data_IF_915486107047
#
_entry.id   IF_915486107047
#
_cell.length_a   1.000
_cell.length_b   1.000
_cell.length_c   1.000
_cell.angle_alpha   90.00
_cell.angle_beta   90.00
_cell.angle_gamma   90.00
#
_symmetry.space_group_name_H-M   'P 1'
#
loop_
_entity.id
_entity.type
_entity.pdbx_description
1 polymer ?
#
# COMPACT_ATOMS: atom_id res chain seq x y z
N UNK A 1 33.29 26.18 -44.35
CA UNK A 1 34.40 27.40 -44.00
C UNK A 1 35.11 27.61 -42.87
N UNK A 2 36.00 27.03 -42.19
CA UNK A 2 36.82 27.71 -40.85
C UNK A 2 36.41 27.54 -39.32
N UNK A 3 36.71 26.48 -38.72
CA UNK A 3 37.97 27.04 -37.95
C UNK A 3 37.74 28.18 -36.77
N UNK A 4 38.36 28.56 -35.34
CA UNK A 4 39.04 27.55 -34.20
C UNK A 4 38.20 27.79 -33.41
N UNK A 5 39.03 27.27 -32.26
CA UNK A 5 39.76 26.83 -31.72
C UNK A 5 40.39 27.84 -30.55
N UNK A 6 40.49 27.55 -29.45
CA UNK A 6 41.11 27.49 -28.19
C UNK A 6 41.40 28.65 -27.44
N UNK A 7 41.39 28.63 -26.02
CA UNK A 7 42.23 28.54 -25.46
C UNK A 7 42.21 27.97 -23.47
N UNK A 8 42.57 27.38 -23.00
CA UNK A 8 42.54 26.86 -21.78
C UNK A 8 43.34 28.50 -21.63
N UNK A 9 43.44 28.37 -19.67
CA UNK A 9 43.59 29.45 -18.66
C UNK A 9 43.57 28.87 -17.36
N UNK A 10 44.58 28.09 -17.09
CA UNK A 10 44.84 27.49 -15.23
C UNK A 10 45.17 29.05 -14.75
N UNK A 11 44.90 29.13 -13.66
CA UNK A 11 45.89 29.96 -12.11
C UNK A 11 45.33 29.43 -10.88
N UNK A 12 46.14 28.57 -10.56
CA UNK A 12 46.09 28.17 -9.24
C UNK A 12 46.52 29.10 -8.20
N UNK A 13 46.18 28.68 -7.25
CA UNK A 13 46.93 29.58 -5.86
C UNK A 13 46.05 30.38 -4.97
N UNK A 14 45.99 30.67 -3.66
CA UNK A 14 46.75 29.74 -2.37
C UNK A 14 45.68 30.54 -1.26
N UNK A 15 46.12 29.28 -0.55
CA UNK A 15 45.95 29.73 0.88
C UNK A 15 44.93 30.44 2.00
N UNK A 16 44.01 29.68 2.35
CA UNK A 16 43.67 30.66 3.66
C UNK A 16 43.53 29.28 4.84
N UNK A 17 43.62 28.79 5.52
CA UNK A 17 43.42 28.33 7.13
C UNK A 17 42.76 29.16 7.97
N UNK A 18 40.96 28.89 7.95
CA UNK A 18 41.08 29.39 9.33
C UNK A 18 39.90 27.80 9.79
N UNK A 19 40.82 27.55 11.39
CA UNK A 19 39.76 26.67 11.89
C UNK A 19 39.27 27.33 12.86
N UNK A 20 37.74 27.30 12.66
CA UNK A 20 36.29 27.58 13.36
C UNK A 20 35.85 26.31 13.68
N UNK A 21 36.21 25.92 14.92
CA UNK A 21 35.34 24.87 15.57
C UNK A 21 34.32 25.15 16.22
N UNK A 22 33.15 24.63 15.17
CA UNK A 22 32.00 24.64 15.47
C UNK A 22 31.03 23.40 16.40
N UNK A 23 30.65 23.10 17.53
CA UNK A 23 30.02 21.73 17.90
C UNK A 23 29.16 21.79 17.41
N UNK A 24 28.90 21.48 16.19
CA UNK A 24 27.01 21.13 15.70
C UNK A 24 26.43 19.77 15.69
N UNK A 25 25.73 20.42 16.66
CA UNK A 25 25.01 18.53 17.34
C UNK A 25 24.46 18.12 15.72
N UNK A 26 25.06 17.46 14.80
CA UNK A 26 24.70 16.24 14.20
C UNK A 26 23.47 15.22 14.64
N UNK A 27 22.09 15.49 14.53
CA UNK A 27 21.24 15.06 14.54
C UNK A 27 21.00 14.02 13.43
N UNK A 28 21.41 13.13 13.66
CA UNK A 28 21.70 11.69 13.08
C UNK A 28 19.75 11.36 12.74
N UNK A 29 19.24 12.04 11.76
CA UNK A 29 18.21 11.27 11.59
C UNK A 29 18.60 9.74 10.94
N UNK A 30 18.51 8.51 11.86
CA UNK A 30 18.86 7.14 11.29
C UNK A 30 17.44 7.18 11.15
N UNK A 31 17.40 7.26 9.39
CA UNK A 31 16.24 6.06 8.58
C UNK A 31 16.33 4.52 9.13
N UNK A 32 15.52 4.34 9.91
CA UNK A 32 14.88 2.79 10.30
C UNK A 32 14.35 2.99 9.02
N UNK A 33 14.54 2.40 7.91
CA UNK A 33 14.05 1.64 6.78
C UNK A 33 13.73 0.26 7.67
N UNK A 34 12.15 0.86 8.28
CA UNK A 34 11.48 -0.67 8.95
C UNK A 34 11.43 -1.24 7.59
N UNK A 35 12.26 -2.57 7.50
CA UNK A 35 11.68 -3.55 6.42
C UNK A 35 10.31 -4.19 6.59
N UNK A 36 9.25 -3.61 6.72
CA UNK A 36 7.96 -4.10 6.98
C UNK A 36 7.65 -5.54 6.64
N UNK A 37 8.12 -6.72 7.22
CA UNK A 37 7.96 -7.32 7.12
C UNK A 37 6.98 -8.36 7.23
N UNK A 38 5.68 -8.19 6.05
CA UNK A 38 4.28 -8.44 6.11
C UNK A 38 4.52 -9.92 5.82
N UNK A 39 3.97 -10.56 6.89
CA UNK A 39 3.41 -12.18 6.49
C UNK A 39 3.01 -12.34 5.24
N UNK A 40 3.50 -13.19 4.38
CA UNK A 40 3.04 -13.35 3.29
C UNK A 40 1.83 -14.63 3.41
N UNK A 41 0.76 -14.38 3.35
CA UNK A 41 -0.58 -14.71 3.44
C UNK A 41 -0.58 -15.70 2.18
N UNK A 42 -1.11 -17.29 2.20
CA UNK A 42 -1.74 -17.83 0.95
C UNK A 42 -3.07 -17.43 0.52
N UNK A 43 -3.29 -16.47 -0.33
CA UNK A 43 -4.25 -16.19 -0.86
C UNK A 43 -4.79 -17.07 -2.37
N UNK A 44 -6.14 -17.12 -2.09
CA UNK A 44 -6.80 -18.22 -3.22
C UNK A 44 -7.03 -16.80 -4.46
N UNK A 45 -6.54 -17.20 -5.79
CA UNK A 45 -6.67 -16.35 -6.50
C UNK A 45 -7.83 -16.80 -7.46
N UNK A 46 -8.32 -17.84 -7.41
CA UNK A 46 -10.06 -18.30 -8.44
C UNK A 46 -10.71 -17.55 -7.71
N UNK A 47 -12.06 -17.09 -8.24
CA UNK A 47 -13.45 -17.01 -7.70
C UNK A 47 -13.83 -18.06 -6.42
N UNK A 48 -13.56 -17.92 -5.55
CA UNK A 48 -14.05 -18.70 -4.28
C UNK A 48 -15.45 -18.18 -3.12
N UNK A 49 -16.07 -17.06 -3.83
CA UNK A 49 -17.54 -16.37 -3.40
C UNK A 49 -18.34 -17.30 -3.43
N UNK A 50 -19.51 -17.06 -2.60
CA UNK A 50 -20.93 -18.03 -2.44
C UNK A 50 -21.90 -17.27 -2.99
N UNK A 51 -21.53 -15.93 -4.34
CA UNK A 51 -21.95 -15.93 -5.10
C UNK A 51 -21.24 -14.95 -6.57
N UNK A 52 -22.12 -14.81 -7.40
CA UNK A 52 -21.42 -14.52 -8.43
C UNK A 52 -20.75 -13.44 -8.57
N UNK A 53 -19.82 -13.22 -9.65
CA UNK A 53 -18.56 -12.09 -9.74
C UNK A 53 -19.78 -11.11 -10.81
N UNK A 54 -19.44 -9.87 -10.38
CA UNK A 54 -20.35 -8.93 -10.81
C UNK A 54 -19.46 -8.75 -12.29
N UNK A 55 -19.90 -7.96 -13.30
CA UNK A 55 -19.22 -7.11 -13.94
C UNK A 55 -18.90 -5.63 -14.08
N UNK A 56 -19.79 -4.80 -13.24
CA UNK A 56 -19.77 -3.70 -12.90
C UNK A 56 -18.58 -3.26 -12.56
N UNK A 57 -17.95 -4.17 -11.74
CA UNK A 57 -17.16 -3.77 -10.79
C UNK A 57 -15.63 -4.46 -11.07
N UNK A 58 -14.47 -3.93 -10.69
CA UNK A 58 -13.40 -5.00 -10.69
C UNK A 58 -12.91 -5.18 -9.36
N UNK A 59 -12.57 -6.84 -9.21
CA UNK A 59 -12.10 -7.16 -8.10
C UNK A 59 -10.71 -7.41 -7.71
N UNK A 60 -10.48 -7.51 -6.47
CA UNK A 60 -9.24 -8.17 -6.47
C UNK A 60 -8.49 -8.09 -5.20
N UNK A 61 -7.81 -9.37 -4.46
CA UNK A 61 -7.06 -9.69 -3.22
C UNK A 61 -6.27 -8.67 -2.72
N UNK A 62 -6.33 -7.98 -1.55
CA UNK A 62 -5.33 -7.16 -0.99
C UNK A 62 -5.02 -7.46 1.23
N UNK A 63 -3.78 -7.23 0.95
CA UNK A 63 -3.73 -7.46 2.32
C UNK A 63 -3.06 -6.20 2.79
N UNK A 64 -3.27 -5.86 4.48
CA UNK A 64 -2.87 -4.80 5.11
C UNK A 64 -2.64 -5.30 6.63
N UNK A 65 -2.16 -4.66 7.16
CA UNK A 65 -1.64 -4.54 8.68
C UNK A 65 -2.97 -3.91 9.57
N UNK A 66 -3.20 -4.42 10.65
CA UNK A 66 -4.06 -4.24 11.43
C UNK A 66 -2.83 -3.33 12.66
N UNK A 67 -3.41 -2.23 13.40
CA UNK A 67 -2.61 -1.85 14.17
C UNK A 67 -1.85 -2.86 15.50
N UNK A 68 -1.42 -4.05 15.65
CA UNK A 68 -1.21 -5.21 16.31
C UNK A 68 -0.02 -5.54 15.16
N UNK A 69 -0.16 -5.48 13.90
CA UNK A 69 0.63 -5.97 12.93
C UNK A 69 0.52 -7.13 12.42
N UNK A 70 -0.66 -7.56 12.63
CA UNK A 70 -1.36 -8.31 12.41
C UNK A 70 -1.82 -8.63 10.22
N UNK A 71 -1.03 -9.02 9.50
CA UNK A 71 -1.58 -9.47 8.29
C UNK A 71 -3.21 -9.50 8.02
N UNK A 72 -3.81 -8.70 7.75
CA UNK A 72 -5.40 -9.23 7.41
C UNK A 72 -5.51 -9.48 5.57
N UNK A 73 -6.04 -10.60 5.60
CA UNK A 73 -7.11 -10.72 4.28
C UNK A 73 -7.88 -9.78 3.47
N UNK A 74 -8.11 -8.88 2.34
CA UNK A 74 -9.40 -8.73 2.07
C UNK A 74 -9.56 -8.91 0.54
N UNK A 75 -11.14 -8.06 0.32
CA UNK A 75 -11.45 -8.49 -0.94
C UNK A 75 -11.74 -7.07 -1.42
N UNK A 76 -11.08 -6.48 -2.29
CA UNK A 76 -11.35 -5.25 -2.76
C UNK A 76 -12.00 -4.77 -4.29
N UNK A 77 -13.18 -3.80 -3.99
CA UNK A 77 -14.08 -4.24 -4.93
C UNK A 77 -14.09 -2.52 -5.57
N UNK A 78 -13.64 -2.46 -6.82
CA UNK A 78 -13.86 -1.21 -7.03
C UNK A 78 -15.00 -0.84 -8.49
N UNK A 79 -15.96 0.29 -8.08
CA UNK A 79 -16.95 -0.01 -9.39
C UNK A 79 -15.51 0.62 -10.60
N UNK A 80 -16.23 0.19 -11.54
CA UNK A 80 -16.07 0.38 -13.20
C UNK A 80 -16.44 2.08 -13.57
N UNK A 81 -15.56 2.75 -14.70
CA UNK A 81 -16.11 3.94 -15.07
C UNK A 81 -16.75 4.73 -14.19
N UNK A 82 -15.86 5.15 -12.89
CA UNK A 82 -15.87 6.33 -12.26
C UNK A 82 -14.50 7.17 -12.29
N UNK A 83 -14.87 8.17 -11.77
CA UNK A 83 -13.58 9.03 -12.14
C UNK A 83 -14.04 9.95 -10.75
N UNK A 84 -12.46 10.23 -10.02
CA UNK A 84 -12.29 11.24 -8.94
C UNK A 84 -12.20 10.19 -7.34
N UNK A 85 -12.78 11.58 -6.82
CA UNK A 85 -12.46 10.49 -5.36
C UNK A 85 -13.43 9.77 -5.12
N UNK A 86 -13.53 8.60 -4.57
CA UNK A 86 -14.94 7.90 -4.02
C UNK A 86 -14.94 7.80 -2.18
N UNK A 87 -16.13 7.89 -2.10
CA UNK A 87 -16.84 7.52 -0.74
C UNK A 87 -16.15 5.88 -0.33
N UNK A 88 -15.55 5.36 0.59
CA UNK A 88 -15.09 4.36 0.53
C UNK A 88 -15.84 3.61 2.19
N UNK A 89 -16.05 2.23 1.80
CA UNK A 89 -17.06 1.53 2.65
C UNK A 89 -15.88 0.33 3.20
N UNK A 90 -15.80 -0.11 4.58
CA UNK A 90 -14.97 -1.35 5.07
C UNK A 90 -15.95 -2.17 5.68
N UNK A 91 -15.83 -3.11 5.15
CA UNK A 91 -16.78 -4.45 5.34
C UNK A 91 -16.66 -5.65 6.41
N UNK A 92 -16.88 -6.17 7.51
CA UNK A 92 -16.76 -6.77 7.82
C UNK A 92 -17.90 -8.01 8.29
N UNK A 93 -17.60 -9.37 8.40
CA UNK A 93 -18.73 -10.14 8.82
C UNK A 93 -19.42 -10.17 10.03
N UNK A 94 -20.28 -11.05 10.96
CA UNK A 94 -20.69 -11.39 11.69
C UNK A 94 -19.07 -12.36 12.54
N UNK A 95 -19.26 -12.27 13.94
CA UNK A 95 -17.87 -13.89 14.20
C UNK A 95 -18.16 -15.13 13.72
N UNK A 96 -16.87 -15.92 13.40
CA UNK A 96 -17.07 -16.95 12.43
C UNK A 96 -17.43 -16.82 11.21
N UNK A 97 -17.70 -15.95 10.53
CA UNK A 97 -17.60 -15.47 8.65
C UNK A 97 -16.86 -14.85 8.34
N UNK A 98 -16.92 -14.94 6.74
CA UNK A 98 -15.46 -14.70 5.98
C UNK A 98 -15.92 -14.05 5.07
N UNK A 99 -14.79 -13.58 4.55
CA UNK A 99 -15.76 -11.62 3.12
C UNK A 99 -15.91 -12.78 2.19
N UNK A 100 -15.17 -13.95 2.21
CA UNK A 100 -16.54 -15.08 0.84
C UNK A 100 -17.97 -14.78 0.85
N UNK A 101 -18.38 -14.75 1.87
CA UNK A 101 -20.22 -14.88 2.32
C UNK A 101 -20.79 -13.67 2.07
N UNK A 102 -21.77 -13.14 2.94
CA UNK A 102 -22.37 -12.03 3.24
C UNK A 102 -21.52 -10.70 3.16
N UNK A 103 -20.38 -10.64 3.86
CA UNK A 103 -19.54 -9.20 3.57
C UNK A 103 -18.78 -9.27 1.86
N UNK A 104 -18.75 -10.09 1.30
CA UNK A 104 -18.15 -9.97 0.33
C UNK A 104 -19.22 -9.22 -0.78
N UNK A 105 -20.65 -10.23 -0.36
CA UNK A 105 -22.07 -9.94 -1.88
C UNK A 105 -22.16 -8.45 -1.28
N UNK A 106 -22.12 -8.08 0.03
CA UNK A 106 -22.31 -6.63 0.27
C UNK A 106 -21.36 -5.52 0.05
N UNK A 107 -20.16 -5.84 -0.14
CA UNK A 107 -19.40 -5.44 -0.60
C UNK A 107 -19.28 -4.95 -2.14
N UNK A 108 -19.54 -5.92 -3.00
CA UNK A 108 -19.38 -6.16 -4.44
C UNK A 108 -20.56 -4.92 -4.69
N UNK A 109 -21.99 -5.26 -4.50
CA UNK A 109 -23.46 -4.59 -4.10
C UNK A 109 -23.10 -3.20 -4.39
N UNK A 110 -22.25 -2.81 -3.04
CA UNK A 110 -22.22 -1.49 -2.36
C UNK A 110 -21.31 -0.65 -3.88
N UNK A 111 -20.40 -1.59 -4.23
CA UNK A 111 -19.20 -1.06 -5.51
C UNK A 111 -20.04 -0.88 -6.55
N UNK A 112 -21.17 -1.73 -6.93
CA UNK A 112 -21.67 -1.53 -8.56
C UNK A 112 -22.66 -0.11 -8.23
N UNK A 113 -22.79 0.56 -7.02
CA UNK A 113 -23.49 2.04 -6.92
C UNK A 113 -22.58 3.04 -6.50
N UNK A 114 -21.04 2.44 -7.18
CA UNK A 114 -20.31 3.79 -7.15
C UNK A 114 -19.26 3.60 -5.76
N UNK A 115 -19.42 3.24 -5.19
CA UNK A 115 -18.71 3.17 -3.65
C UNK A 115 -16.99 2.34 -3.83
N UNK A 116 -15.68 2.44 -3.16
CA UNK A 116 -14.72 1.75 -3.00
C UNK A 116 -15.13 1.16 -2.01
N UNK A 117 -14.81 -0.65 -2.28
CA UNK A 117 -15.63 -1.57 -1.21
C UNK A 117 -14.38 -2.28 -0.60
N UNK A 118 -14.24 -2.69 0.54
CA UNK A 118 -13.65 -3.36 1.52
C UNK A 118 -14.06 -4.41 2.16
N UNK A 119 -14.26 -5.59 1.62
CA UNK A 119 -14.63 -6.62 2.79
C UNK A 119 -13.44 -7.55 3.50
N UNK A 120 -13.39 -7.47 4.70
CA UNK A 120 -12.06 -8.29 5.23
C UNK A 120 -12.49 -9.12 6.44
N UNK A 121 -11.37 -10.25 6.18
CA UNK A 121 -11.35 -11.15 7.22
C UNK A 121 -10.75 -10.50 9.01
N UNK A 122 -11.56 -10.64 9.84
CA UNK A 122 -10.63 -10.62 11.13
C UNK A 122 -9.27 -11.30 11.59
N UNK A 123 -8.77 -10.63 12.12
CA UNK A 123 -7.36 -11.32 12.47
C UNK A 123 -8.03 -12.83 13.09
N UNK A 124 -7.18 -13.87 13.04
CA UNK A 124 -7.38 -15.51 12.78
C UNK A 124 -8.58 -16.16 12.23
N UNK A 125 -9.09 -15.84 11.19
CA UNK A 125 -10.14 -15.84 10.46
C UNK A 125 -10.06 -16.07 9.04
N UNK A 126 -10.43 -16.62 8.61
CA UNK A 126 -10.49 -17.17 7.17
C UNK A 126 -9.00 -17.36 6.46
N UNK A 127 -8.59 -16.12 5.42
CA UNK A 127 -7.00 -15.96 4.61
C UNK A 127 -6.41 -14.61 5.51
N UNK A 128 -6.92 -14.75 6.65
CA UNK A 128 -6.04 -13.68 7.35
C UNK A 128 -5.03 -14.37 8.40
N UNK A 129 -4.31 -13.29 8.69
CA UNK A 129 -2.76 -14.00 9.56
C UNK A 129 -3.34 -14.12 10.86
N UNK A 130 -2.23 -13.91 11.95
CA UNK A 130 -2.04 -14.17 12.91
C UNK A 130 -2.39 -15.72 13.77
N UNK A 131 -1.54 -16.26 15.01
CA UNK A 131 -1.70 -17.14 15.89
C UNK A 131 -2.73 -16.94 17.01
N UNK A 132 -3.67 -17.79 17.16
CA UNK A 132 -4.58 -17.59 18.47
C UNK A 132 -3.85 -17.91 19.59
#
# INVERSE_FOLDING_TARGET
>A
MKTANLTSVAIAALLGIVMLADAGCTNSKTNQETSDNMETLNLTQEWDKKFLQSDKGNHRKVTFKNRYGITLAADLYEPKNVEGKLAAIAVSGPFGAVKEQASGLYAQTMAERGFLTLAFDPSYTGESGGEP
#
